data_IF_723093571578
#
_entry.id   IF_723093571578
#
_cell.length_a   1.000
_cell.length_b   1.000
_cell.length_c   1.000
_cell.angle_alpha   90.00
_cell.angle_beta   90.00
_cell.angle_gamma   90.00
#
_symmetry.space_group_name_H-M   'P 1'
#
loop_
_entity.id
_entity.type
_entity.pdbx_description
1 polymer ?
#
# COMPACT_ATOMS: atom_id res chain seq x y z
N UNK A 1 23.19 7.24 3.37
CA UNK A 1 23.37 7.10 1.75
C UNK A 1 24.60 8.66 1.56
N UNK A 2 24.56 9.74 1.83
CA UNK A 2 25.82 11.01 1.25
C UNK A 2 27.14 10.16 2.12
N UNK A 3 27.00 9.97 3.29
CA UNK A 3 28.56 9.53 3.55
C UNK A 3 29.05 8.36 2.58
N UNK A 4 28.22 7.69 2.46
CA UNK A 4 28.33 6.23 1.66
C UNK A 4 28.79 6.83 -0.12
N UNK A 5 28.47 7.78 -0.46
CA UNK A 5 28.49 8.37 -1.61
C UNK A 5 30.12 9.17 -1.76
N UNK A 6 29.83 9.93 -0.61
CA UNK A 6 31.19 10.65 -0.20
C UNK A 6 32.43 9.76 -0.34
N UNK A 7 32.51 8.74 0.50
CA UNK A 7 33.67 7.58 0.73
C UNK A 7 33.79 7.18 -0.82
N UNK A 8 33.19 7.13 -1.33
CA UNK A 8 33.05 6.55 -3.23
C UNK A 8 33.63 7.51 -3.78
N UNK A 9 33.22 8.53 -4.02
CA UNK A 9 33.60 9.77 -4.85
C UNK A 9 35.51 10.19 -4.26
N UNK A 10 35.47 9.76 -2.67
CA UNK A 10 37.01 10.04 -2.54
C UNK A 10 38.03 9.00 -2.84
N UNK A 11 37.63 7.80 -2.79
CA UNK A 11 37.95 6.77 -2.97
C UNK A 11 38.25 6.32 -4.83
N UNK A 12 37.39 6.74 -5.30
CA UNK A 12 37.33 6.54 -6.28
C UNK A 12 37.18 4.99 -6.98
N UNK A 13 36.47 3.81 -5.76
CA UNK A 13 35.69 2.77 -5.61
C UNK A 13 34.78 2.39 -5.55
N UNK A 14 33.99 1.31 -5.45
CA UNK A 14 32.67 1.14 -4.92
C UNK A 14 32.95 1.20 -3.22
N UNK A 15 32.10 1.44 -2.46
CA UNK A 15 31.91 1.14 -1.03
C UNK A 15 30.03 0.72 -0.69
N UNK A 16 30.40 0.06 0.73
CA UNK A 16 29.58 -0.57 0.99
C UNK A 16 29.78 -0.23 2.71
N UNK A 17 29.16 0.55 3.09
CA UNK A 17 28.39 1.14 4.72
C UNK A 17 26.57 0.19 5.39
N UNK A 18 27.52 -0.32 6.25
CA UNK A 18 26.36 -1.19 7.46
C UNK A 18 26.63 -0.79 8.25
N UNK A 19 25.59 -0.68 8.84
CA UNK A 19 25.85 -0.16 10.50
C UNK A 19 24.92 -1.53 11.05
N UNK A 20 25.60 -1.96 12.57
CA UNK A 20 25.31 -2.92 13.46
C UNK A 20 23.63 -2.39 13.70
N UNK A 21 23.22 -3.19 14.66
CA UNK A 21 22.12 -3.23 15.24
C UNK A 21 22.07 -2.16 16.40
N UNK A 22 22.75 -1.69 17.01
CA UNK A 22 23.50 -1.23 17.61
C UNK A 22 23.28 0.54 17.29
N UNK A 23 24.25 0.42 16.50
CA UNK A 23 24.90 1.86 15.74
C UNK A 23 23.08 2.39 15.05
N UNK A 24 22.57 1.20 14.75
CA UNK A 24 21.29 1.89 13.97
C UNK A 24 20.18 2.30 14.73
N UNK A 25 20.23 1.87 16.20
CA UNK A 25 19.61 2.16 17.20
C UNK A 25 20.04 4.00 17.59
N UNK A 26 21.04 3.86 17.40
CA UNK A 26 21.44 5.12 18.12
C UNK A 26 21.69 6.31 17.54
N UNK A 27 22.31 6.17 16.12
CA UNK A 27 22.07 6.67 14.99
C UNK A 27 20.91 6.65 13.49
N UNK A 28 20.05 6.00 13.70
CA UNK A 28 19.12 6.03 12.91
C UNK A 28 17.66 6.91 13.00
N UNK A 29 16.98 7.08 12.26
CA UNK A 29 15.69 7.65 12.33
C UNK A 29 14.58 6.88 13.17
N UNK A 30 14.28 6.82 14.81
CA UNK A 30 13.32 6.05 15.19
C UNK A 30 11.76 6.32 14.55
N UNK A 31 10.65 6.36 15.32
CA UNK A 31 9.18 7.14 15.28
C UNK A 31 9.51 7.87 16.09
N UNK A 32 9.22 9.17 15.98
CA UNK A 32 9.04 10.71 16.68
C UNK A 32 7.57 9.83 17.95
N UNK A 33 8.17 10.15 19.09
CA UNK A 33 7.91 10.14 20.63
C UNK A 33 6.59 11.22 20.89
N UNK A 34 5.63 11.22 21.48
CA UNK A 34 4.30 12.12 21.16
C UNK A 34 3.81 11.79 22.75
N UNK A 35 3.28 13.13 23.19
CA UNK A 35 2.24 13.23 24.07
C UNK A 35 0.87 13.57 23.58
N UNK A 36 -0.51 13.14 23.90
CA UNK A 36 -1.79 13.43 23.08
C UNK A 36 -2.27 13.22 24.66
N UNK A 37 -2.65 14.39 24.83
CA UNK A 37 -4.32 14.75 25.58
C UNK A 37 -5.38 14.82 24.58
N UNK A 38 -6.31 13.60 25.08
CA UNK A 38 -7.59 13.36 24.35
C UNK A 38 -8.75 13.24 25.03
N UNK A 39 -9.72 14.13 24.47
CA UNK A 39 -11.16 14.43 25.29
C UNK A 39 -12.25 13.98 24.31
N UNK A 40 -12.88 13.01 24.13
CA UNK A 40 -13.92 12.72 23.20
C UNK A 40 -15.27 13.09 23.94
N UNK A 41 -16.26 13.50 23.25
CA UNK A 41 -17.73 13.17 23.93
C UNK A 41 -18.66 12.62 23.19
N UNK A 42 -19.55 11.93 23.48
CA UNK A 42 -20.69 10.62 22.98
C UNK A 42 -21.88 11.11 23.68
N UNK A 43 -22.89 10.84 22.58
CA UNK A 43 -24.07 10.78 23.07
C UNK A 43 -24.48 9.59 23.92
N UNK A 44 -25.74 9.51 24.99
CA UNK A 44 -25.97 8.16 25.59
C UNK A 44 -25.97 6.76 24.96
N UNK A 45 -26.47 7.08 23.48
CA UNK A 45 -26.64 6.05 21.99
C UNK A 45 -25.83 5.64 21.62
N UNK A 46 -24.41 6.56 21.80
CA UNK A 46 -22.88 6.35 21.26
C UNK A 46 -22.83 6.61 19.95
N UNK A 47 -23.40 7.90 19.81
CA UNK A 47 -23.25 8.66 18.50
C UNK A 47 -22.11 9.81 19.17
N UNK A 48 -20.74 9.14 18.55
CA UNK A 48 -19.83 10.51 18.53
C UNK A 48 -20.35 12.23 18.58
N UNK A 49 -20.03 13.15 19.31
CA UNK A 49 -20.41 14.48 19.22
C UNK A 49 -19.26 15.32 19.19
N UNK A 50 -17.73 15.05 19.82
CA UNK A 50 -17.27 15.93 19.68
C UNK A 50 -15.78 15.50 19.92
N UNK A 51 -14.52 15.95 19.24
CA UNK A 51 -13.13 15.29 19.99
C UNK A 51 -12.37 16.36 20.09
N UNK A 52 -11.52 16.70 21.06
CA UNK A 52 -10.50 17.97 21.15
C UNK A 52 -9.57 17.69 21.41
N UNK A 53 -8.42 17.61 21.07
CA UNK A 53 -6.94 17.03 21.05
C UNK A 53 -5.80 17.91 21.07
N UNK A 54 -5.14 17.96 22.07
CA UNK A 54 -4.04 18.22 21.91
C UNK A 54 -2.88 17.22 21.75
N UNK A 55 -1.78 17.50 20.70
CA UNK A 55 -0.40 16.60 20.62
C UNK A 55 0.87 17.36 20.37
N UNK A 56 1.81 16.90 21.04
CA UNK A 56 2.91 17.13 21.44
C UNK A 56 3.76 16.15 21.21
N UNK A 57 4.31 16.72 19.66
CA UNK A 57 5.58 15.59 18.76
C UNK A 57 6.62 16.13 18.68
N UNK A 58 7.59 14.91 19.59
CA UNK A 58 9.32 15.42 19.61
C UNK A 58 9.83 14.50 18.44
N UNK A 59 10.33 16.03 17.73
CA UNK A 59 10.89 15.51 16.22
C UNK A 59 12.34 15.95 16.58
N UNK A 60 12.96 15.55 17.62
CA UNK A 60 14.59 15.68 17.67
C UNK A 60 14.85 17.04 17.18
N UNK A 61 16.03 16.72 16.58
CA UNK A 61 17.08 18.08 16.07
C UNK A 61 16.32 18.95 14.59
N UNK A 62 15.43 18.08 14.05
CA UNK A 62 14.89 18.54 12.71
C UNK A 62 13.19 18.38 13.10
N UNK A 63 13.02 19.30 12.08
CA UNK A 63 11.24 19.82 12.30
C UNK A 63 10.81 18.74 11.16
N UNK A 64 9.39 18.11 11.20
CA UNK A 64 9.21 16.97 10.43
C UNK A 64 7.32 17.47 10.45
N UNK A 65 6.56 16.61 9.53
CA UNK A 65 5.12 16.98 9.45
C UNK A 65 4.58 15.46 10.31
N UNK A 66 5.12 14.95 11.02
CA UNK A 66 4.69 13.69 11.27
C UNK A 66 2.89 14.16 12.58
N UNK A 67 3.64 15.27 13.01
CA UNK A 67 2.20 15.84 13.88
C UNK A 67 0.94 16.10 13.07
N UNK A 68 0.83 17.02 12.15
CA UNK A 68 -0.28 17.09 11.25
C UNK A 68 -0.74 15.42 10.85
N UNK A 69 0.22 14.67 10.26
CA UNK A 69 -0.57 13.27 9.91
C UNK A 69 -1.14 12.92 11.42
N UNK A 70 -0.45 12.85 12.45
CA UNK A 70 -1.42 12.33 13.37
C UNK A 70 -2.55 12.66 13.71
N UNK A 71 -2.65 14.12 13.80
CA UNK A 71 -3.76 14.90 14.22
C UNK A 71 -5.14 14.92 12.98
N UNK A 72 -4.47 14.72 11.98
CA UNK A 72 -5.65 14.17 10.06
C UNK A 72 -6.60 13.20 11.12
N UNK A 73 -5.50 11.76 11.21
CA UNK A 73 -5.85 10.62 11.41
C UNK A 73 -6.74 10.33 12.73
N UNK A 74 -6.40 11.26 13.82
CA UNK A 74 -7.00 11.52 14.94
C UNK A 74 -8.27 11.78 15.03
N UNK A 75 -8.76 13.08 14.25
CA UNK A 75 -10.08 13.34 13.62
C UNK A 75 -10.74 12.66 12.87
N UNK A 76 -10.09 11.64 12.11
CA UNK A 76 -10.72 11.41 10.44
C UNK A 76 -11.06 9.92 10.56
N UNK A 77 -10.64 8.88 11.67
CA UNK A 77 -10.85 7.97 11.47
C UNK A 77 -12.44 7.01 11.74
N UNK A 78 -13.05 8.09 12.40
CA UNK A 78 -14.49 8.12 12.89
C UNK A 78 -15.44 9.19 12.22
N UNK A 79 -16.48 9.41 12.41
CA UNK A 79 -17.86 10.54 11.61
C UNK A 79 -18.04 11.25 13.24
N UNK A 80 -16.75 12.50 13.17
CA UNK A 80 -17.36 13.08 14.27
C UNK A 80 -17.21 14.49 14.32
N UNK A 81 -18.64 15.16 14.28
CA UNK A 81 -19.00 16.54 13.69
C UNK A 81 -18.21 17.48 14.26
N UNK A 82 -18.01 17.86 15.62
CA UNK A 82 -16.87 18.75 16.12
C UNK A 82 -15.46 17.96 16.54
N UNK A 83 -14.21 18.23 15.72
CA UNK A 83 -13.43 17.75 15.75
C UNK A 83 -12.34 19.12 16.01
N UNK A 84 -11.56 19.30 16.76
CA UNK A 84 -10.77 19.96 17.00
C UNK A 84 -9.28 19.33 17.51
N UNK A 85 -8.41 19.34 16.55
CA UNK A 85 -6.55 18.69 16.75
C UNK A 85 -5.80 19.85 16.78
N UNK A 86 -5.14 20.47 17.76
CA UNK A 86 -4.06 21.04 18.15
C UNK A 86 -2.76 20.38 17.87
N UNK A 87 -1.40 20.46 16.97
CA UNK A 87 -0.83 19.86 17.52
C UNK A 87 0.78 20.84 17.41
N UNK A 88 1.72 20.63 18.50
CA UNK A 88 2.81 21.03 18.01
C UNK A 88 4.13 20.48 17.78
N UNK A 89 5.37 20.89 17.24
CA UNK A 89 6.32 19.90 16.66
C UNK A 89 7.20 20.36 17.51
N UNK A 90 8.02 19.79 17.90
CA UNK A 90 8.95 20.38 19.30
C UNK A 90 10.47 19.79 18.74
N UNK A 91 11.25 20.62 18.54
CA UNK A 91 12.71 20.19 18.44
C UNK A 91 13.68 19.77 19.63
N UNK A 92 14.17 18.94 19.96
CA UNK A 92 14.78 18.61 20.96
C UNK A 92 16.37 18.20 20.68
N UNK A 93 17.08 18.15 21.44
CA UNK A 93 18.80 17.31 21.57
C UNK A 93 18.31 16.00 20.88
N UNK A 94 17.78 15.34 20.48
CA UNK A 94 17.50 13.78 20.71
C UNK A 94 17.88 13.53 18.42
N UNK A 95 18.63 11.93 18.30
CA UNK A 95 17.86 12.17 16.63
C UNK A 95 16.63 12.26 16.11
N UNK A 96 16.76 12.78 14.77
CA UNK A 96 15.52 13.68 13.98
C UNK A 96 14.72 11.85 14.32
N UNK A 97 13.60 12.41 14.52
CA UNK A 97 12.28 10.97 14.61
C UNK A 97 12.18 11.21 12.88
N UNK A 98 11.87 10.01 12.50
CA UNK A 98 11.44 9.58 11.30
C UNK A 98 10.31 8.84 10.80
N UNK A 99 10.08 8.35 9.34
CA UNK A 99 9.14 7.48 9.07
C UNK A 99 9.60 5.88 9.14
N UNK A 100 8.70 5.54 10.34
CA UNK A 100 8.18 4.18 10.62
C UNK A 100 7.29 3.62 9.74
N UNK A 101 6.82 2.25 9.10
CA UNK A 101 6.02 2.23 8.80
C UNK A 101 4.63 2.63 9.53
N UNK A 102 3.66 2.97 8.22
CA UNK A 102 2.37 3.96 8.26
C UNK A 102 2.63 4.77 9.26
N UNK A 103 3.49 6.15 9.08
CA UNK A 103 3.97 7.46 10.38
C UNK A 103 3.04 8.06 10.88
N UNK A 104 3.11 8.10 12.22
CA UNK A 104 2.01 8.40 12.91
C UNK A 104 1.00 7.40 13.25
N UNK A 105 0.08 6.71 12.13
CA UNK A 105 -1.29 6.07 12.38
C UNK A 105 -0.94 4.91 13.48
N UNK A 106 0.12 4.45 13.86
CA UNK A 106 0.01 3.03 15.22
C UNK A 106 0.23 4.21 16.19
N UNK A 107 0.72 5.31 16.32
CA UNK A 107 0.38 6.18 17.37
C UNK A 107 -1.05 6.98 17.66
N UNK A 108 -1.87 7.13 16.14
CA UNK A 108 -3.20 7.99 16.45
C UNK A 108 -4.12 6.31 16.62
N UNK A 109 -3.70 5.70 15.98
CA UNK A 109 -4.62 4.33 16.22
C UNK A 109 -4.68 3.95 18.36
N UNK A 110 -3.53 3.62 18.83
CA UNK A 110 -3.50 3.60 19.99
C UNK A 110 -4.17 4.35 20.88
N UNK A 111 -3.82 5.97 20.43
CA UNK A 111 -4.56 6.70 21.68
C UNK A 111 -5.89 6.45 21.49
N UNK A 112 -6.57 6.51 19.86
CA UNK A 112 -8.08 7.05 19.52
C UNK A 112 -8.52 5.66 19.77
N UNK A 113 -8.26 4.39 19.55
CA UNK A 113 -9.00 3.03 19.64
C UNK A 113 -9.00 3.08 21.39
N UNK A 114 -7.86 3.05 22.16
CA UNK A 114 -8.14 3.51 23.89
C UNK A 114 -9.37 3.95 24.47
N UNK A 115 -9.30 5.17 23.80
CA UNK A 115 -10.11 6.22 24.47
C UNK A 115 -11.60 5.53 23.73
N UNK A 116 -11.50 4.89 22.63
CA UNK A 116 -13.37 4.47 21.82
C UNK A 116 -13.24 3.48 22.96
N UNK A 117 -12.66 2.38 23.49
CA UNK A 117 -13.05 1.65 24.29
C UNK A 117 -13.49 1.62 25.86
N UNK A 118 -12.60 2.64 25.99
CA UNK A 118 -13.02 3.61 27.25
C UNK A 118 -14.26 4.03 27.58
N UNK A 119 -14.74 4.29 26.59
CA UNK A 119 -16.20 4.92 26.12
C UNK A 119 -17.34 4.64 25.89
N UNK A 120 -17.13 3.67 25.28
CA UNK A 120 -18.30 2.48 24.72
C UNK A 120 -18.22 1.31 26.25
N UNK A 121 -17.31 1.33 27.30
CA UNK A 121 -17.05 0.59 28.11
C UNK A 121 -17.94 1.67 29.30
N UNK A 122 -17.92 2.57 29.42
CA UNK A 122 -18.51 3.49 30.50
C UNK A 122 -19.91 4.11 29.81
N UNK A 123 -20.50 3.75 28.45
CA UNK A 123 -21.75 3.99 28.26
C UNK A 123 -22.42 2.54 27.87
N UNK A 124 -21.63 1.64 28.86
CA UNK A 124 -22.37 0.16 28.50
C UNK A 124 -22.78 -0.16 27.14
N UNK A 125 -21.78 0.09 26.34
CA UNK A 125 -22.62 0.05 24.95
C UNK A 125 -21.12 -1.50 24.66
N UNK A 126 -21.37 -2.06 23.54
CA UNK A 126 -20.88 -3.23 22.46
C UNK A 126 -19.53 -2.49 21.82
N UNK A 127 -18.07 -2.70 22.61
CA UNK A 127 -17.30 -1.75 21.50
C UNK A 127 -17.48 -2.10 19.92
N UNK A 128 -17.85 -2.93 19.41
CA UNK A 128 -17.92 -3.62 17.78
C UNK A 128 -19.00 -2.50 17.82
N UNK A 129 -20.35 -2.99 18.21
CA UNK A 129 -21.26 -1.58 18.00
C UNK A 129 -21.08 -0.22 17.51
N UNK A 130 -20.09 0.16 18.76
CA UNK A 130 -19.65 1.80 18.62
C UNK A 130 -19.31 2.00 17.56
N UNK A 131 -18.34 1.27 17.28
CA UNK A 131 -17.60 1.08 15.73
C UNK A 131 -18.15 1.11 15.19
N UNK A 132 -19.01 0.41 14.56
CA UNK A 132 -19.69 0.06 13.42
C UNK A 132 -20.74 1.72 13.29
N UNK A 133 -21.07 2.05 14.25
CA UNK A 133 -22.21 3.47 14.63
C UNK A 133 -21.77 4.51 13.98
N UNK A 134 -20.57 4.87 14.11
CA UNK A 134 -19.51 5.82 14.19
C UNK A 134 -18.39 5.87 12.70
N UNK A 135 -18.16 4.55 12.04
CA UNK A 135 -17.01 4.67 11.24
C UNK A 135 -16.97 5.59 9.77
N UNK A 136 -16.11 6.25 9.75
CA UNK A 136 -16.37 6.74 8.79
C UNK A 136 -16.34 6.11 7.19
N UNK A 137 -16.87 6.85 6.54
CA UNK A 137 -17.56 6.06 5.07
C UNK A 137 -17.02 6.83 4.09
N UNK A 138 -17.20 6.68 2.97
CA UNK A 138 -16.87 6.84 1.41
C UNK A 138 -17.55 8.56 1.84
N UNK A 139 -16.89 9.64 1.01
CA UNK A 139 -17.28 10.92 1.49
C UNK A 139 -17.35 11.92 2.21
N UNK A 140 -17.10 11.51 3.60
CA UNK A 140 -17.71 11.69 4.96
C UNK A 140 -15.88 12.79 4.84
N UNK A 141 -16.25 13.99 5.49
CA UNK A 141 -15.56 15.03 5.56
C UNK A 141 -14.41 14.54 6.93
N UNK A 142 -12.81 14.91 6.14
CA UNK A 142 -12.01 14.81 7.31
C UNK A 142 -11.71 16.03 7.70
N UNK A 143 -11.38 16.00 8.75
CA UNK A 143 -10.79 16.95 9.86
C UNK A 143 -9.75 18.07 9.25
N UNK A 144 -9.27 17.82 7.52
CA UNK A 144 -8.30 19.09 6.90
C UNK A 144 -9.36 19.18 6.31
N UNK A 145 -10.36 19.00 5.95
CA UNK A 145 -11.87 19.59 4.96
C UNK A 145 -11.67 18.53 4.12
N UNK A 146 -10.74 17.94 3.63
CA UNK A 146 -11.11 17.00 2.52
C UNK A 146 -12.10 15.51 2.57
N UNK A 147 -12.42 15.05 1.52
CA UNK A 147 -13.21 14.02 1.69
C UNK A 147 -12.37 12.43 1.84
N UNK A 148 -13.12 11.49 2.47
CA UNK A 148 -12.72 10.32 2.31
C UNK A 148 -12.89 9.70 0.67
N UNK A 149 -11.76 9.53 0.30
CA UNK A 149 -12.10 8.41 -1.30
C UNK A 149 -12.81 7.10 -0.72
N UNK A 150 -12.49 6.27 -1.45
CA UNK A 150 -13.03 4.94 -1.04
C UNK A 150 -12.35 4.44 0.37
N UNK A 151 -12.97 3.87 1.37
CA UNK A 151 -12.67 3.62 2.34
C UNK A 151 -13.81 2.76 3.16
N UNK A 152 -13.37 1.37 3.56
CA UNK A 152 -14.32 0.56 4.26
C UNK A 152 -14.03 -0.15 5.30
N UNK A 153 -14.04 0.85 6.51
CA UNK A 153 -13.97 0.55 7.69
C UNK A 153 -14.93 -0.24 8.31
N UNK A 154 -16.18 0.28 7.71
CA UNK A 154 -17.01 -0.76 8.10
C UNK A 154 -17.30 -2.38 8.22
N UNK A 155 -17.09 -2.36 6.83
CA UNK A 155 -17.02 -3.71 6.34
C UNK A 155 -15.45 -4.50 6.71
N UNK A 156 -14.68 -4.30 7.37
CA UNK A 156 -13.73 -4.46 8.23
C UNK A 156 -14.14 -5.25 9.60
N UNK A 157 -15.02 -4.01 10.16
CA UNK A 157 -16.26 -4.41 11.69
C UNK A 157 -16.67 -5.59 10.99
N UNK A 158 -17.78 -5.57 10.18
CA UNK A 158 -18.81 -6.76 10.11
C UNK A 158 -17.68 -7.93 9.85
N UNK A 159 -17.03 -7.83 8.97
CA UNK A 159 -16.00 -9.22 8.81
C UNK A 159 -15.50 -9.96 10.06
N UNK A 160 -15.53 -8.59 11.31
CA UNK A 160 -14.64 -9.37 12.71
C UNK A 160 -15.97 -10.27 13.43
N UNK A 161 -17.07 -9.25 12.94
CA UNK A 161 -18.26 -9.65 13.69
C UNK A 161 -18.45 -10.62 13.32
N UNK A 162 -18.76 -11.36 11.77
CA UNK A 162 -18.97 -12.65 11.40
C UNK A 162 -18.32 -13.67 11.52
N UNK A 163 -16.36 -13.22 12.06
CA UNK A 163 -15.73 -14.57 12.36
C UNK A 163 -15.93 -15.13 13.14
N UNK A 164 -16.06 -16.66 13.30
CA UNK A 164 -16.19 -17.31 14.24
C UNK A 164 -14.95 -17.69 15.58
N UNK A 165 -13.99 -17.10 15.28
CA UNK A 165 -12.77 -16.89 15.98
C UNK A 165 -13.40 -15.53 17.75
N UNK A 166 -13.90 -15.04 16.80
CA UNK A 166 -14.45 -13.09 17.05
C UNK A 166 -15.67 -13.93 18.23
N UNK A 167 -16.57 -14.48 17.61
CA UNK A 167 -18.07 -15.13 17.94
C UNK A 167 -17.72 -16.09 19.33
N UNK A 168 -16.86 -16.91 19.01
CA UNK A 168 -16.97 -18.23 19.72
C UNK A 168 -15.87 -18.10 20.67
N UNK A 169 -14.93 -16.53 21.17
CA UNK A 169 -14.40 -16.28 21.93
C UNK A 169 -14.92 -16.81 23.43
N UNK A 170 -14.58 -17.92 23.94
CA UNK A 170 -14.73 -18.30 25.30
C UNK A 170 -13.92 -17.42 26.27
N UNK A 171 -14.66 -16.99 27.67
CA UNK A 171 -13.72 -16.73 28.62
C UNK A 171 -12.52 -17.80 29.53
N UNK A 172 -11.65 -17.87 29.10
CA UNK A 172 -10.41 -19.04 29.80
C UNK A 172 -10.59 -18.30 30.95
N UNK A 173 -9.66 -19.11 32.16
CA UNK A 173 -9.22 -17.78 33.39
C UNK A 173 -7.50 -17.07 32.59
N UNK A 174 -7.21 -16.05 33.09
CA UNK A 174 -6.27 -15.12 32.83
C UNK A 174 -6.10 -14.99 31.39
N UNK A 175 -7.36 -14.88 30.35
CA UNK A 175 -7.58 -14.94 28.91
C UNK A 175 -8.18 -13.77 28.99
N UNK A 176 -7.87 -12.72 27.78
CA UNK A 176 -8.75 -11.52 27.38
C UNK A 176 -8.54 -11.09 26.17
N UNK A 177 -9.92 -10.69 25.27
CA UNK A 177 -9.52 -9.94 23.87
C UNK A 177 -9.55 -8.86 23.76
N UNK A 178 -8.70 -8.28 22.88
CA UNK A 178 -8.99 -6.71 22.17
C UNK A 178 -9.54 -6.54 20.84
N UNK A 179 -9.98 -6.03 20.40
CA UNK A 179 -9.60 -5.22 18.90
C UNK A 179 -9.74 -3.42 18.18
N UNK A 180 -8.80 -3.32 17.53
CA UNK A 180 -8.91 -1.94 17.04
C UNK A 180 -8.81 -1.61 15.72
N UNK A 181 -9.26 -0.19 15.60
CA UNK A 181 -9.20 0.07 13.85
C UNK A 181 -7.93 0.70 13.49
N UNK A 182 -7.50 0.27 12.51
CA UNK A 182 -6.12 1.09 11.72
C UNK A 182 -6.65 1.47 10.29
N UNK A 183 -6.23 2.28 10.02
CA UNK A 183 -6.20 3.23 8.62
C UNK A 183 -5.01 3.89 8.46
N UNK A 184 -4.64 3.80 6.77
CA UNK A 184 -3.52 4.35 6.09
C UNK A 184 -4.38 5.08 5.07
N UNK A 185 -3.77 5.90 5.03
CA UNK A 185 -4.15 7.01 3.93
C UNK A 185 -3.39 6.55 2.10
N UNK A 186 -2.49 6.03 2.26
CA UNK A 186 -1.99 5.98 1.19
C UNK A 186 -1.91 7.51 0.20
N UNK A 187 -0.59 6.96 -0.42
CA UNK A 187 -0.37 8.56 -1.26
C UNK A 187 -0.33 7.89 -2.69
N UNK A 188 -0.11 9.40 -3.68
CA UNK A 188 -0.26 9.27 -4.75
C UNK A 188 0.68 9.92 -5.35
N UNK A 189 1.07 9.51 -6.78
CA UNK A 189 2.29 10.24 -7.33
C UNK A 189 2.32 9.83 -9.14
N UNK A 190 2.68 11.10 -9.47
CA UNK A 190 3.08 10.46 -10.85
C UNK A 190 3.94 9.31 -11.27
N UNK A 191 3.68 8.56 -12.10
CA UNK A 191 4.15 7.33 -12.67
C UNK A 191 4.78 6.95 -14.50
N UNK A 192 5.06 6.64 -14.41
CA UNK A 192 5.69 6.38 -16.06
C UNK A 192 5.86 4.82 -16.12
N UNK A 193 5.50 4.07 -17.23
CA UNK A 193 6.25 2.78 -18.04
C UNK A 193 6.32 2.44 -19.02
N UNK A 194 7.31 1.96 -19.39
CA UNK A 194 7.56 1.41 -20.83
C UNK A 194 7.41 -0.09 -21.07
N UNK A 195 6.91 -0.19 -22.22
CA UNK A 195 6.79 -2.19 -22.83
C UNK A 195 7.77 -2.18 -23.88
N UNK A 196 8.56 -3.38 -24.40
CA UNK A 196 9.24 -3.47 -25.51
C UNK A 196 9.02 -4.84 -25.68
N UNK A 197 8.53 -5.27 -26.99
CA UNK A 197 8.59 -6.98 -27.22
C UNK A 197 9.65 -7.10 -27.94
N UNK A 198 10.68 -8.14 -27.78
CA UNK A 198 11.67 -8.75 -28.75
C UNK A 198 11.25 -9.81 -29.58
N UNK A 199 12.35 -9.94 -30.26
CA UNK A 199 11.78 -11.12 -31.44
C UNK A 199 11.69 -12.23 -31.24
N UNK A 200 12.17 -12.92 -29.88
CA UNK A 200 12.39 -14.05 -29.30
C UNK A 200 10.64 -14.08 -28.56
N UNK A 201 10.08 -13.43 -28.52
CA UNK A 201 8.67 -12.91 -28.01
C UNK A 201 8.77 -12.90 -26.25
N UNK A 202 10.13 -12.14 -25.65
CA UNK A 202 10.32 -11.91 -24.79
C UNK A 202 9.50 -10.41 -24.28
N UNK A 203 8.86 -10.05 -23.76
CA UNK A 203 8.72 -8.54 -23.32
C UNK A 203 9.85 -8.17 -22.13
N UNK A 204 10.38 -6.60 -22.69
CA UNK A 204 11.17 -5.85 -21.30
C UNK A 204 9.99 -4.93 -20.94
N UNK A 205 10.27 -4.80 -19.86
CA UNK A 205 9.05 -3.25 -18.57
C UNK A 205 10.55 -3.06 -17.70
N UNK A 206 10.21 -1.60 -18.26
CA UNK A 206 11.19 -0.46 -18.42
C UNK A 206 10.39 0.16 -17.13
N UNK A 207 10.88 0.58 -16.07
CA UNK A 207 10.58 0.87 -14.78
C UNK A 207 11.51 1.71 -14.36
N UNK A 208 11.23 3.11 -13.11
CA UNK A 208 12.48 3.73 -12.54
C UNK A 208 11.90 3.12 -10.93
N UNK A 209 10.69 2.41 -11.16
CA UNK A 209 10.68 2.04 -9.67
C UNK A 209 11.88 0.57 -9.16
N UNK A 210 12.10 0.84 -7.37
CA UNK A 210 12.76 -0.50 -7.06
C UNK A 210 12.28 -1.37 -6.97
N UNK A 211 12.88 -2.86 -7.12
CA UNK A 211 11.58 -4.17 -6.57
C UNK A 211 11.97 -3.87 -4.75
N UNK A 212 10.58 -3.50 -4.27
CA UNK A 212 11.21 -3.69 -2.65
C UNK A 212 9.59 -4.12 -2.51
N UNK A 213 9.73 -5.75 -1.48
CA UNK A 213 8.89 -6.67 -1.05
C UNK A 213 8.37 -7.09 -2.53
N UNK A 214 8.87 -7.28 -3.21
CA UNK A 214 8.37 -8.37 -4.55
C UNK A 214 7.68 -7.85 -5.64
N UNK A 215 7.66 -6.13 -5.34
CA UNK A 215 6.34 -5.28 -6.32
C UNK A 215 6.65 -5.78 -7.71
N UNK A 216 7.70 -5.85 -8.14
CA UNK A 216 8.14 -6.23 -9.66
C UNK A 216 7.46 -7.82 -10.21
N UNK A 217 7.35 -8.45 -9.55
CA UNK A 217 6.58 -9.84 -9.73
C UNK A 217 5.03 -9.30 -9.68
N UNK A 218 4.55 -8.57 -9.03
CA UNK A 218 3.53 -7.66 -9.03
C UNK A 218 3.16 -7.16 -10.50
N UNK A 219 4.25 -6.31 -11.02
CA UNK A 219 4.10 -5.34 -12.21
C UNK A 219 4.03 -6.62 -13.54
N UNK A 220 5.02 -7.26 -13.65
CA UNK A 220 4.87 -8.81 -14.28
C UNK A 220 3.41 -9.31 -14.57
N UNK A 221 2.94 -9.46 -13.34
CA UNK A 221 1.67 -10.46 -13.79
C UNK A 221 0.76 -9.37 -14.17
N UNK A 222 0.53 -7.92 -14.27
CA UNK A 222 -0.17 -7.29 -14.71
C UNK A 222 -0.01 -6.96 -16.42
N UNK A 223 1.18 -7.06 -16.92
CA UNK A 223 1.94 -7.00 -18.46
C UNK A 223 1.10 -8.73 -18.70
N UNK A 224 1.61 -9.87 -17.86
CA UNK A 224 1.59 -11.21 -18.40
C UNK A 224 -0.58 -11.49 -18.45
N UNK A 225 -1.38 -10.87 -17.76
CA UNK A 225 -2.64 -10.54 -17.73
C UNK A 225 -3.16 -9.47 -19.26
N UNK A 226 -2.24 -8.32 -19.57
CA UNK A 226 -2.99 -7.54 -20.32
C UNK A 226 -2.63 -8.54 -21.57
N UNK A 227 -1.58 -8.89 -21.70
CA UNK A 227 -0.88 -9.77 -23.25
C UNK A 227 -1.12 -11.08 -23.46
N UNK A 228 -1.51 -11.72 -22.28
CA UNK A 228 -1.94 -13.29 -22.14
C UNK A 228 -0.82 -13.38 -22.90
N UNK A 229 0.73 -13.54 -21.95
CA UNK A 229 1.66 -14.16 -22.13
C UNK A 229 2.35 -15.02 -20.84
N UNK A 230 3.13 -15.81 -20.77
CA UNK A 230 3.55 -16.40 -19.74
C UNK A 230 4.39 -15.49 -19.05
N UNK A 231 4.28 -15.25 -17.22
CA UNK A 231 5.56 -14.55 -16.94
C UNK A 231 6.70 -14.71 -17.19
N UNK A 232 6.88 -15.68 -17.13
CA UNK A 232 8.19 -16.24 -17.47
C UNK A 232 8.86 -15.28 -18.66
N UNK A 233 8.38 -14.97 -19.62
CA UNK A 233 8.49 -14.17 -20.64
C UNK A 233 8.54 -12.68 -20.52
N UNK A 234 8.71 -12.41 -19.14
CA UNK A 234 8.54 -11.08 -19.34
C UNK A 234 9.58 -10.48 -17.99
N UNK A 235 10.53 -9.57 -18.26
CA UNK A 235 11.73 -8.91 -18.15
C UNK A 235 11.23 -7.76 -17.46
N UNK A 236 11.57 -7.72 -16.27
CA UNK A 236 11.29 -6.44 -15.36
C UNK A 236 12.90 -5.53 -14.91
N UNK A 237 13.29 -4.45 -15.31
CA UNK A 237 14.25 -3.75 -16.12
C UNK A 237 13.98 -2.46 -15.60
N UNK A 238 14.78 -2.81 -14.13
CA UNK A 238 14.98 -1.02 -13.24
C UNK A 238 15.78 -0.61 -14.26
N UNK A 239 15.27 0.97 -14.31
CA UNK A 239 16.39 1.98 -15.14
C UNK A 239 16.80 2.99 -13.79
N UNK A 240 17.78 3.66 -14.07
CA UNK A 240 18.58 4.77 -13.15
C UNK A 240 17.67 6.20 -13.58
N UNK A 241 17.98 7.17 -12.86
CA UNK A 241 17.53 8.26 -12.82
C UNK A 241 17.51 9.43 -13.75
N UNK A 242 18.49 9.02 -14.94
CA UNK A 242 18.32 9.87 -15.93
C UNK A 242 18.14 9.21 -17.21
N UNK A 243 17.43 7.90 -17.85
CA UNK A 243 16.59 7.34 -18.44
C UNK A 243 15.69 6.31 -18.00
N UNK A 244 15.57 6.20 -17.08
CA UNK A 244 14.28 5.88 -16.77
C UNK A 244 12.98 6.52 -16.93
N UNK A 245 11.25 5.82 -16.85
CA UNK A 245 10.56 6.62 -16.71
C UNK A 245 10.51 7.11 -15.12
N UNK A 246 9.21 7.99 -14.97
CA UNK A 246 9.51 8.70 -13.88
C UNK A 246 8.54 7.47 -13.21
N UNK A 247 9.50 7.79 -11.67
CA UNK A 247 8.64 6.80 -10.47
C UNK A 247 8.39 7.32 -9.64
N UNK A 248 7.89 6.93 -8.63
CA UNK A 248 7.41 7.69 -7.26
C UNK A 248 8.38 6.85 -6.24
N UNK A 249 8.84 7.70 -4.96
CA UNK A 249 9.63 7.24 -4.11
C UNK A 249 8.46 5.87 -3.36
N UNK A 250 9.31 5.20 -2.80
CA UNK A 250 9.52 3.72 -2.41
C UNK A 250 8.81 4.24 -1.08
N UNK A 251 7.90 4.46 -0.86
CA UNK A 251 7.30 5.29 0.60
C UNK A 251 5.86 5.52 0.46
N UNK A 252 5.29 5.79 1.36
CA UNK A 252 4.01 6.10 1.67
C UNK A 252 2.64 5.43 0.87
N UNK A 253 3.10 4.09 1.07
CA UNK A 253 2.29 3.11 0.13
C UNK A 253 1.96 3.51 -1.12
N UNK A 254 2.40 3.95 -1.73
CA UNK A 254 2.51 4.62 -3.23
C UNK A 254 2.37 3.94 -4.24
N UNK A 255 3.32 2.95 -4.22
CA UNK A 255 4.33 2.37 -6.15
C UNK A 255 3.10 1.78 -6.52
N UNK A 256 2.69 0.33 -5.76
CA UNK A 256 1.88 -0.08 -6.47
C UNK A 256 0.46 0.67 -7.41
N UNK A 257 0.06 1.61 -6.87
CA UNK A 257 -1.28 2.21 -7.08
C UNK A 257 -0.98 3.15 -7.90
N UNK A 258 0.02 3.87 -7.99
CA UNK A 258 0.64 4.66 -8.98
C UNK A 258 1.07 4.17 -10.60
N UNK A 259 1.91 3.36 -9.89
CA UNK A 259 2.49 2.37 -11.20
C UNK A 259 1.52 1.59 -12.55
N UNK A 260 0.74 0.58 -11.73
CA UNK A 260 0.14 -0.13 -12.10
C UNK A 260 -1.19 0.04 -13.32
N UNK A 261 -1.72 1.49 -13.10
CA UNK A 261 -1.80 1.97 -14.49
C UNK A 261 -1.28 2.46 -15.46
N UNK A 262 -0.04 3.24 -15.31
CA UNK A 262 0.89 3.34 -16.41
C UNK A 262 1.69 2.12 -16.87
N UNK A 263 1.63 1.22 -16.21
CA UNK A 263 2.44 -0.19 -17.07
C UNK A 263 0.92 -0.80 -17.98
N UNK A 264 -0.42 -0.67 -17.42
CA UNK A 264 -1.99 -1.21 -18.05
C UNK A 264 -1.55 -0.63 -19.36
N UNK A 265 -1.41 0.44 -19.34
CA UNK A 265 -1.35 1.48 -20.54
C UNK A 265 -0.30 1.12 -21.40
N UNK A 266 1.14 0.77 -21.01
CA UNK A 266 1.93 0.36 -21.80
C UNK A 266 1.83 -0.35 -22.54
N UNK A 267 1.02 -1.88 -21.65
CA UNK A 267 0.80 -2.93 -22.23
C UNK A 267 0.00 -2.91 -23.26
N UNK A 268 -1.12 -2.29 -22.96
CA UNK A 268 -2.37 -1.92 -24.21
C UNK A 268 -1.70 -1.71 -25.56
N UNK A 269 -1.00 -0.46 -25.32
CA UNK A 269 -0.69 -0.13 -26.77
C UNK A 269 0.17 -0.87 -27.18
N UNK A 270 1.23 -1.93 -26.86
CA UNK A 270 1.56 -2.82 -27.10
C UNK A 270 0.56 -4.04 -28.03
N UNK A 271 -0.47 -4.36 -26.94
CA UNK A 271 -1.77 -5.16 -27.45
C UNK A 271 -2.17 -4.43 -29.01
N UNK A 272 -2.46 -3.48 -28.58
CA UNK A 272 -3.17 -2.83 -29.81
C UNK A 272 -1.82 -2.78 -31.37
N UNK A 273 -1.08 -2.69 -30.94
CA UNK A 273 0.13 -3.03 -32.01
C UNK A 273 0.27 -4.31 -32.60
N UNK A 274 -0.01 -5.56 -32.04
CA UNK A 274 0.36 -6.70 -32.22
C UNK A 274 -0.86 -7.13 -32.66
N UNK A 275 -2.09 -6.55 -32.39
CA UNK A 275 -3.69 -7.22 -32.78
C UNK A 275 -3.89 -6.01 -34.48
N UNK A 276 -2.66 -5.52 -34.60
CA UNK A 276 -2.89 -4.38 -35.70
C UNK A 276 -1.84 -5.22 -37.11
N UNK A 277 -0.61 -5.40 -36.30
CA UNK A 277 -0.20 -6.69 -36.98
C UNK A 277 -0.79 -7.83 -37.61
N UNK A 278 -1.09 -8.38 -36.88
CA UNK A 278 -2.27 -9.45 -36.79
C UNK A 278 -3.18 -9.46 -38.17
N UNK A 279 -3.88 -8.21 -37.80
CA UNK A 279 -4.76 -7.84 -38.77
C UNK A 279 -4.12 -7.83 -40.12
N UNK A 280 -3.26 -7.42 -40.40
CA UNK A 280 -2.75 -7.31 -41.50
C UNK A 280 -1.69 -8.50 -42.02
N UNK A 281 -1.60 -9.24 -41.01
CA UNK A 281 -1.05 -10.80 -41.48
C UNK A 281 -2.22 -12.13 -42.25
N UNK A 282 -3.88 -11.79 -41.10
CA UNK A 282 -4.36 -12.30 -41.64
C UNK A 282 -5.53 -11.84 -42.68
N UNK A 283 -5.47 -10.86 -42.87
CA UNK A 283 -6.80 -9.70 -43.62
C UNK A 283 -7.77 -10.06 -43.13
N UNK A 284 -7.62 -9.97 -41.41
CA UNK A 284 -9.09 -10.03 -40.55
C UNK A 284 -9.36 -8.61 -39.78
N UNK A 285 -10.38 -8.47 -39.66
CA UNK A 285 -11.00 -7.40 -38.36
C UNK A 285 -9.76 -7.64 -37.35
N UNK A 286 -9.40 -6.56 -36.68
CA UNK A 286 -9.03 -6.22 -35.19
C UNK A 286 -9.70 -7.01 -33.93
N UNK A 287 -11.04 -6.48 -34.19
CA UNK A 287 -11.93 -7.09 -33.49
C UNK A 287 -12.31 -8.67 -33.72
N UNK A 288 -12.19 -9.84 -34.62
CA UNK A 288 -12.32 -10.58 -34.65
C UNK A 288 -10.81 -11.54 -34.04
N UNK A 289 -9.67 -11.13 -33.70
CA UNK A 289 -8.42 -11.38 -33.19
C UNK A 289 -8.29 -11.18 -31.85
N UNK A 290 -7.72 -12.00 -31.11
CA UNK A 290 -7.39 -11.98 -29.80
C UNK A 290 -5.69 -12.81 -29.37
N UNK A 291 -5.62 -12.16 -28.49
CA UNK A 291 -4.29 -13.04 -27.92
C UNK A 291 -4.53 -14.16 -27.37
N UNK A 292 -3.45 -15.34 -27.23
CA UNK A 292 -3.16 -16.20 -26.33
C UNK A 292 -2.61 -17.03 -26.17
N UNK A 293 -1.52 -16.77 -25.28
CA UNK A 293 -0.40 -17.79 -24.59
C UNK A 293 0.90 -17.24 -25.50
N UNK A 294 1.31 -16.11 -25.73
CA UNK A 294 2.12 -15.75 -26.90
C UNK A 294 1.96 -15.76 -28.06
N UNK A 295 0.34 -15.81 -28.96
CA UNK A 295 0.08 -15.98 -30.10
C UNK A 295 -0.85 -15.33 -30.07
N UNK A 296 -0.99 -14.73 -31.45
CA UNK A 296 -2.43 -14.25 -31.85
C UNK A 296 -2.96 -14.84 -32.74
N UNK A 297 -4.28 -15.19 -32.67
CA UNK A 297 -5.00 -15.78 -33.15
C UNK A 297 -6.57 -15.35 -33.83
N UNK A 298 -7.35 -16.15 -34.62
CA UNK A 298 -8.35 -15.19 -35.36
C UNK A 298 -9.51 -16.22 -34.37
N UNK A 299 -10.20 -15.61 -33.74
CA UNK A 299 -11.51 -15.75 -32.53
C UNK A 299 -12.42 -17.29 -33.14
N UNK A 300 -12.97 -18.16 -32.28
CA UNK A 300 -13.01 -19.02 -33.70
C UNK A 300 -12.61 -19.92 -34.68
N UNK A 301 -11.27 -19.87 -34.89
CA UNK A 301 -10.56 -20.62 -35.80
C UNK A 301 -8.83 -21.29 -35.00
N UNK A 302 -8.71 -22.06 -33.93
CA UNK A 302 -7.41 -21.92 -33.24
C UNK A 302 -6.27 -21.88 -34.59
N UNK A 303 -6.71 -22.77 -35.54
CA UNK A 303 -5.58 -23.17 -35.92
C UNK A 303 -5.19 -22.19 -37.32
N UNK A 304 -6.01 -20.56 -37.05
CA UNK A 304 -5.61 -19.50 -37.69
C UNK A 304 -4.60 -19.08 -36.46
N UNK A 305 -3.34 -18.93 -36.41
CA UNK A 305 -2.66 -18.63 -34.84
C UNK A 305 -0.82 -17.75 -35.92
N UNK A 306 -0.80 -16.83 -35.17
CA UNK A 306 0.68 -16.69 -35.50
C UNK A 306 1.15 -16.36 -34.23
N UNK A 307 2.63 -16.61 -34.32
CA UNK A 307 3.14 -15.99 -32.49
C UNK A 307 3.79 -14.77 -32.59
N UNK A 308 3.63 -14.04 -31.56
CA UNK A 308 4.14 -12.54 -31.11
C UNK A 308 5.72 -12.21 -31.80
N UNK A 309 6.24 -13.45 -31.51
CA UNK A 309 7.87 -13.32 -31.74
C UNK A 309 7.73 -13.13 -33.48
N UNK A 310 6.93 -13.58 -33.95
CA UNK A 310 7.07 -13.81 -35.50
C UNK A 310 6.16 -12.76 -36.02
N UNK A 311 5.51 -11.70 -35.56
CA UNK A 311 4.76 -10.57 -36.02
C UNK A 311 5.68 -9.25 -35.51
N UNK A 312 6.38 -9.65 -34.77
CA UNK A 312 8.01 -8.63 -33.96
C UNK A 312 8.72 -8.72 -35.36
N UNK A 313 9.69 -9.98 -35.62
CA UNK A 313 10.51 -9.89 -36.80
C UNK A 313 10.25 -9.43 -37.99
N UNK A 314 8.87 -9.67 -37.94
CA UNK A 314 8.30 -9.31 -39.91
C UNK A 314 8.16 -7.71 -39.66
N UNK A 315 7.66 -6.60 -37.98
CA UNK A 315 7.50 -5.57 -38.15
C UNK A 315 8.86 -4.80 -37.78
N UNK A 316 9.87 -5.40 -37.37
CA UNK A 316 11.19 -4.95 -37.65
C UNK A 316 12.25 -5.37 -38.98
N UNK A 317 11.66 -5.44 -39.67
CA UNK A 317 12.66 -6.27 -40.73
C UNK A 317 12.76 -5.33 -41.77
N UNK A 318 14.03 -5.29 -42.53
CA UNK A 318 14.68 -3.87 -43.26
C UNK A 318 13.95 -3.41 -44.24
N UNK A 319 13.04 -4.05 -45.23
CA UNK A 319 12.10 -3.66 -46.29
C UNK A 319 11.21 -3.94 -45.83
N UNK A 320 9.87 -2.80 -45.96
CA UNK A 320 9.08 -2.62 -45.46
C UNK A 320 8.31 -3.11 -44.34
N UNK A 321 8.96 -2.97 -43.10
CA UNK A 321 8.84 -3.14 -41.68
C UNK A 321 7.96 -2.26 -40.95
N UNK A 322 7.32 -2.18 -40.15
CA UNK A 322 6.72 -1.05 -39.15
C UNK A 322 7.34 -0.31 -38.42
N UNK A 323 8.32 -0.89 -37.75
CA UNK A 323 9.26 -0.59 -37.19
C UNK A 323 9.40 -1.29 -35.38
N UNK A 324 9.80 -1.05 -34.42
CA UNK A 324 9.52 -1.30 -33.15
C UNK A 324 8.32 -2.15 -32.62
N UNK A 325 7.88 -3.08 -31.88
CA UNK A 325 6.66 -3.12 -30.95
C UNK A 325 7.08 -2.52 -29.69
N UNK A 326 6.64 -1.45 -29.37
CA UNK A 326 6.56 -1.02 -28.09
C UNK A 326 5.64 0.07 -27.35
N UNK A 327 5.27 -0.05 -26.23
CA UNK A 327 4.14 0.68 -25.68
C UNK A 327 4.81 1.70 -24.82
N UNK A 328 4.22 2.96 -24.16
CA UNK A 328 4.32 3.61 -23.10
C UNK A 328 2.85 3.95 -22.41
N UNK A 329 3.48 4.52 -21.10
CA UNK A 329 2.34 5.07 -20.40
C UNK A 329 2.18 5.79 -19.35
N UNK A 330 1.63 6.47 -19.01
CA UNK A 330 1.68 7.46 -17.88
C UNK A 330 0.55 7.94 -16.79
N UNK A 331 0.88 7.77 -16.15
CA UNK A 331 0.14 7.86 -14.92
C UNK A 331 -0.16 9.20 -13.61
N UNK A 332 -1.13 10.16 -13.99
CA UNK A 332 -1.64 10.73 -11.99
C UNK A 332 -3.09 10.17 -12.00
N UNK A 333 -2.60 9.70 -10.75
CA UNK A 333 -4.02 9.35 -9.79
C UNK A 333 -4.73 10.84 -9.35
N UNK A 334 -5.97 11.24 -9.07
CA UNK A 334 -6.57 11.88 -8.62
C UNK A 334 -6.79 12.09 -7.23
N UNK A 335 -6.59 10.91 -6.31
CA UNK A 335 -7.29 10.53 -5.86
C UNK A 335 -6.57 9.70 -4.66
N UNK A 336 -6.05 9.21 -3.49
CA UNK A 336 -5.30 8.39 -2.61
C UNK A 336 -6.14 7.20 -2.65
N UNK A 337 -5.75 6.22 -2.49
CA UNK A 337 -6.46 4.77 -1.98
C UNK A 337 -6.16 4.35 -0.77
N UNK A 338 -7.28 4.93 0.04
CA UNK A 338 -7.02 4.18 1.48
C UNK A 338 -7.40 2.99 1.71
N UNK A 339 -6.27 2.55 2.96
CA UNK A 339 -6.50 0.97 3.54
C UNK A 339 -6.87 1.14 4.96
N UNK A 340 -7.96 0.55 5.07
CA UNK A 340 -8.74 0.31 6.37
C UNK A 340 -8.56 -1.11 7.18
N UNK A 341 -8.08 -1.32 8.31
CA UNK A 341 -7.67 -2.56 9.02
C UNK A 341 -8.35 -2.73 10.18
N UNK A 342 -8.92 -4.05 10.41
CA UNK A 342 -9.25 -4.16 11.75
C UNK A 342 -8.53 -5.36 12.40
N UNK A 343 -7.66 -5.70 13.77
CA UNK A 343 -7.06 -6.32 14.23
C UNK A 343 -7.64 -6.69 15.23
N UNK A 344 -7.71 -7.95 15.94
CA UNK A 344 -8.39 -8.56 17.25
C UNK A 344 -7.34 -9.47 17.39
N UNK A 345 -7.23 -9.35 18.74
CA UNK A 345 -6.18 -10.53 19.34
C UNK A 345 -6.60 -11.03 20.83
N UNK A 346 -6.58 -12.17 20.70
CA UNK A 346 -6.60 -12.77 22.18
C UNK A 346 -5.23 -13.25 22.98
N UNK A 347 -5.18 -12.67 23.65
CA UNK A 347 -4.56 -13.00 24.78
C UNK A 347 -4.91 -13.99 26.21
N UNK A 348 -3.50 -14.58 26.67
CA UNK A 348 -3.27 -15.22 28.24
C UNK A 348 -2.28 -14.29 28.76
N UNK A 349 -2.41 -14.26 29.77
CA UNK A 349 -1.13 -13.47 31.07
C UNK A 349 -1.54 -13.88 32.22
N UNK A 350 0.39 -14.41 32.42
CA UNK A 350 0.35 -15.10 33.24
C UNK A 350 0.40 -13.84 34.60
N UNK A 351 -0.29 -14.71 35.69
CA UNK A 351 -0.80 -13.37 36.82
C UNK A 351 0.73 -13.23 37.69
N UNK A 352 1.56 -13.95 38.00
CA UNK A 352 2.70 -13.98 38.68
C UNK A 352 3.80 -12.80 37.83
N UNK A 353 3.77 -13.08 36.53
CA UNK A 353 5.28 -12.72 35.97
C UNK A 353 4.72 -11.79 35.12
N UNK A 354 3.28 -11.72 34.53
CA UNK A 354 2.90 -10.43 33.40
C UNK A 354 3.00 -10.94 32.48
N UNK A 355 3.75 -11.91 32.12
CA UNK A 355 4.08 -12.57 31.24
C UNK A 355 3.03 -12.45 29.83
N UNK A 356 2.71 -11.73 28.49
CA UNK A 356 1.43 -11.88 27.83
C UNK A 356 1.67 -13.08 27.09
N UNK A 357 0.91 -14.07 26.64
CA UNK A 357 1.34 -14.91 25.41
C UNK A 357 0.06 -14.42 24.40
N UNK A 358 0.42 -13.99 23.21
CA UNK A 358 -1.24 -13.80 21.80
C UNK A 358 -1.71 -15.66 21.89
N UNK A 359 -2.47 -15.78 21.98
CA UNK A 359 -3.53 -17.26 21.74
C UNK A 359 -4.01 -17.14 20.48
N UNK A 360 -4.44 -16.16 19.76
CA UNK A 360 -5.08 -15.96 18.33
C UNK A 360 -5.30 -14.59 18.03
N UNK A 361 -4.61 -14.29 16.89
CA UNK A 361 -4.81 -12.91 16.38
C UNK A 361 -5.62 -12.93 14.87
N UNK A 362 -6.12 -11.95 14.27
CA UNK A 362 -6.91 -11.98 13.27
C UNK A 362 -6.64 -10.59 12.62
N UNK A 363 -6.41 -10.43 11.75
CA UNK A 363 -6.02 -9.45 10.90
C UNK A 363 -6.85 -9.36 9.72
N UNK A 364 -7.79 -8.50 9.90
CA UNK A 364 -8.88 -8.12 8.72
C UNK A 364 -8.43 -6.84 7.76
N UNK A 365 -8.34 -6.58 6.70
CA UNK A 365 -7.67 -6.09 5.99
C UNK A 365 -8.07 -5.63 4.43
N UNK A 366 -8.50 -4.18 3.99
CA UNK A 366 -9.27 -3.67 2.57
C UNK A 366 -8.11 -3.36 2.17
N UNK A 367 -7.58 -4.04 1.30
CA UNK A 367 -6.92 -3.73 0.15
C UNK A 367 -6.77 -3.75 -1.63
N UNK A 368 -8.05 -3.33 -1.40
CA UNK A 368 -8.37 -3.14 -2.81
C UNK A 368 -9.05 -4.71 -3.75
N UNK A 369 -7.86 -4.67 -4.73
CA UNK A 369 -7.74 -6.01 -5.78
C UNK A 369 -6.24 -6.48 -5.32
N UNK A 370 -6.06 -7.38 -5.00
CA UNK A 370 -5.83 -8.21 -3.79
C UNK A 370 -4.64 -8.58 -5.45
N UNK A 371 -3.86 -7.95 -5.67
CA UNK A 371 -2.69 -8.52 -7.11
C UNK A 371 -1.69 -9.56 -7.04
N UNK A 372 -1.57 -9.85 -5.71
CA UNK A 372 -0.34 -11.07 -5.31
C UNK A 372 -0.48 -10.88 -4.16
N UNK A 373 -1.79 -12.37 -4.00
CA UNK A 373 -2.05 -12.49 -2.36
C UNK A 373 -0.75 -12.91 -1.77
N UNK A 374 0.11 -13.87 -1.96
CA UNK A 374 0.72 -14.03 -1.34
C UNK A 374 1.89 -13.12 -0.64
N UNK A 375 2.57 -11.92 -1.27
CA UNK A 375 2.97 -11.03 -1.15
C UNK A 375 2.25 -9.95 -0.05
N UNK A 376 0.80 -9.81 -0.06
CA UNK A 376 -0.23 -8.95 0.56
C UNK A 376 -0.57 -9.84 2.07
N UNK A 377 0.22 -11.15 2.26
CA UNK A 377 -0.13 -11.82 3.84
C UNK A 377 1.18 -11.68 4.26
N UNK A 378 2.47 -11.91 3.32
CA UNK A 378 3.89 -11.26 3.94
C UNK A 378 3.47 -10.38 4.19
N UNK A 379 3.40 -9.19 3.86
CA UNK A 379 3.22 -7.37 4.43
C UNK A 379 1.95 -7.75 5.83
N UNK A 380 0.91 -8.15 5.78
CA UNK A 380 0.07 -8.38 7.06
C UNK A 380 0.94 -8.90 7.83
N UNK A 381 1.84 -9.92 7.89
CA UNK A 381 2.22 -11.06 8.81
C UNK A 381 3.59 -10.21 9.09
N UNK A 382 4.47 -9.66 8.48
CA UNK A 382 5.01 -8.46 8.81
C UNK A 382 4.74 -7.56 9.89
N UNK A 383 3.27 -6.64 9.73
CA UNK A 383 3.25 -5.49 10.15
C UNK A 383 2.78 -5.83 11.70
N UNK A 384 1.98 -7.17 11.80
CA UNK A 384 1.73 -8.01 13.45
C UNK A 384 2.52 -8.20 14.22
N UNK A 385 3.90 -8.92 13.22
CA UNK A 385 5.24 -8.63 13.90
C UNK A 385 5.67 -7.54 14.86
N UNK A 386 5.42 -6.45 13.91
CA UNK A 386 5.87 -5.43 14.65
C UNK A 386 5.06 -4.88 15.62
N UNK A 387 3.97 -4.71 15.71
CA UNK A 387 2.83 -4.19 16.80
C UNK A 387 2.84 -5.39 18.12
N UNK A 388 3.30 -6.91 18.09
CA UNK A 388 3.56 -7.69 19.18
C UNK A 388 4.89 -7.27 19.52
N UNK A 389 6.02 -6.77 18.69
CA UNK A 389 6.97 -6.54 19.52
C UNK A 389 7.29 -5.21 19.83
#
# INVERSE_FOLDING_TARGET
QPLTAAVALKMKRAVRLELSRGEDFMGGMPSPACNVTLKTGATRDGQFCALDATVLMDNGIFASPWGNLLATLLGSTYNIPNARVEYSEINTNKPMGGPYRAPSAPLAAYVLESNVDLMAKDLKLDPLEFRLQNAAETGDEMINGTQWPSVNIKACLERLKAHPLYQESSQEENTGSGFAVGIWRCNVSPAGANCRMLEDGTLQLYLGTSDISGIHTGFAQVVAETLDLPLESIEVLQQDTQSGPIAPVSGGSMVSYSVIPAIREASEEVRERLLKLASDHFEASIDDLELHQGTVRVKGVPTKTVSMANLVKKAQSTRGGEGPVMGSGNCSLPENAPAASVHWVKIRVDPETGEVVPLHYLAIQDVGFALNPMLIEGQIHGGVVQGLG
#
